data_IF_723299486412
#
_entry.id   IF_723299486412
#
_cell.length_a   1.000
_cell.length_b   1.000
_cell.length_c   1.000
_cell.angle_alpha   90.00
_cell.angle_beta   90.00
_cell.angle_gamma   90.00
#
_symmetry.space_group_name_H-M   'P 1'
#
loop_
_entity.id
_entity.type
_entity.pdbx_description
1 polymer ?
#
# COMPACT_ATOMS: atom_id res chain seq x y z
N UNK A 1 2.20 20.21 17.89
CA UNK A 1 2.28 19.18 17.56
C UNK A 1 3.01 18.23 16.38
N UNK A 2 3.62 17.47 16.74
CA UNK A 2 4.66 16.80 15.68
C UNK A 2 4.00 16.77 14.67
N UNK A 3 4.45 17.00 13.32
CA UNK A 3 4.16 16.51 12.35
C UNK A 3 4.11 15.16 11.88
N UNK A 4 2.95 14.78 11.54
CA UNK A 4 2.95 12.98 11.22
C UNK A 4 4.03 12.45 10.48
N UNK A 5 4.98 12.15 10.60
CA UNK A 5 6.78 11.57 10.12
C UNK A 5 5.50 11.00 8.36
N UNK A 6 5.94 12.09 7.31
CA UNK A 6 5.39 11.27 5.98
C UNK A 6 7.11 10.56 5.28
N UNK A 7 6.49 9.92 4.30
CA UNK A 7 7.79 8.93 3.29
C UNK A 7 7.46 9.50 2.26
N UNK A 8 8.32 9.33 0.79
CA UNK A 8 7.88 9.48 -0.31
C UNK A 8 7.47 8.27 -0.61
N UNK A 9 6.31 8.29 -1.75
CA UNK A 9 5.29 7.15 -2.32
C UNK A 9 6.13 6.42 -3.67
N UNK A 10 7.15 6.89 -3.84
CA UNK A 10 7.63 6.85 -5.21
C UNK A 10 6.72 7.18 -6.19
N UNK A 11 5.24 7.31 -5.86
CA UNK A 11 4.41 7.29 -7.21
C UNK A 11 4.34 9.01 -7.14
N UNK A 12 4.37 9.22 -8.58
CA UNK A 12 5.06 11.21 -8.79
C UNK A 12 3.29 11.95 -8.58
N UNK A 13 2.14 10.76 -8.83
CA UNK A 13 0.69 11.30 -8.53
C UNK A 13 0.54 11.60 -7.27
N UNK A 14 1.07 10.72 -6.27
CA UNK A 14 0.95 10.85 -4.86
C UNK A 14 1.84 11.35 -4.06
N UNK A 15 2.90 11.99 -4.44
CA UNK A 15 4.37 12.64 -3.57
C UNK A 15 4.16 11.67 -2.66
N UNK A 16 4.40 12.44 -1.36
CA UNK A 16 4.64 12.31 0.20
C UNK A 16 3.38 11.98 0.67
N UNK A 17 3.57 10.70 1.12
CA UNK A 17 2.35 10.29 2.23
C UNK A 17 2.34 9.70 4.15
N UNK A 18 1.78 10.17 4.73
CA UNK A 18 1.53 9.72 6.07
C UNK A 18 2.12 8.56 6.40
N UNK A 19 2.74 7.90 7.48
CA UNK A 19 2.56 6.58 8.15
C UNK A 19 0.95 6.97 8.55
N UNK A 20 0.46 5.32 8.53
CA UNK A 20 -0.73 5.20 8.83
C UNK A 20 -1.77 5.49 7.90
N UNK A 21 -1.14 5.38 6.22
CA UNK A 21 -1.46 5.57 4.96
C UNK A 21 -1.99 4.00 4.70
N UNK A 22 -3.26 3.76 4.04
CA UNK A 22 -3.50 2.59 3.71
C UNK A 22 -4.64 3.11 2.31
N UNK A 23 -3.87 2.82 1.32
CA UNK A 23 -4.81 3.46 0.15
C UNK A 23 -4.41 2.18 -1.04
N UNK A 24 -5.45 2.67 -2.07
CA UNK A 24 -5.46 1.34 -3.09
C UNK A 24 -5.19 1.80 -4.36
N UNK A 25 -5.02 0.93 -5.47
CA UNK A 25 -4.79 1.23 -6.95
C UNK A 25 -5.52 0.56 -7.35
N UNK A 26 -6.13 0.61 -8.94
CA UNK A 26 -6.93 -0.07 -9.95
C UNK A 26 -5.87 -0.22 -10.98
N UNK A 27 -5.66 -1.54 -11.38
CA UNK A 27 -4.63 -2.12 -12.56
C UNK A 27 -5.69 -2.80 -13.41
N UNK A 28 -5.28 -2.68 -14.97
CA UNK A 28 -5.70 -3.27 -15.89
C UNK A 28 -4.66 -4.60 -16.61
N UNK A 29 -3.23 -3.66 -16.14
CA UNK A 29 -2.32 -4.60 -16.96
C UNK A 29 -1.19 -5.00 -16.14
N UNK A 30 -0.43 -5.69 -16.03
CA UNK A 30 0.67 -5.91 -15.41
C UNK A 30 1.81 -5.40 -15.19
N UNK A 31 1.69 -4.31 -16.28
CA UNK A 31 2.80 -3.01 -16.74
C UNK A 31 2.21 -1.72 -15.23
N UNK A 32 0.86 -1.93 -15.80
CA UNK A 32 0.62 -0.66 -14.39
C UNK A 32 0.72 -1.36 -12.98
N UNK A 33 0.96 -2.42 -12.69
CA UNK A 33 1.81 -3.27 -11.32
C UNK A 33 3.10 -2.63 -11.47
N UNK A 34 3.81 -2.60 -12.28
CA UNK A 34 5.27 -2.79 -12.17
C UNK A 34 5.11 -0.85 -12.13
N UNK A 35 4.87 -0.48 -13.17
CA UNK A 35 4.90 1.22 -13.08
C UNK A 35 4.67 1.78 -11.55
N UNK A 36 3.83 1.57 -10.95
CA UNK A 36 3.14 1.57 -9.74
C UNK A 36 4.40 1.03 -8.09
N UNK A 37 4.38 -0.29 -8.51
CA UNK A 37 4.95 -0.85 -7.29
C UNK A 37 6.72 -0.75 -7.71
N UNK A 38 7.16 -1.31 -8.35
CA UNK A 38 8.35 -1.05 -8.53
C UNK A 38 9.52 0.24 -7.92
N UNK A 39 8.72 1.48 -8.30
CA UNK A 39 8.98 2.89 -7.39
C UNK A 39 8.57 3.05 -6.34
N UNK A 40 7.71 2.54 -6.10
CA UNK A 40 7.05 2.50 -4.42
C UNK A 40 8.05 1.92 -3.62
N UNK A 41 8.54 0.57 -4.17
CA UNK A 41 9.29 -0.17 -2.86
C UNK A 41 10.46 0.36 -3.17
N UNK A 42 11.22 0.81 -4.31
CA UNK A 42 12.44 1.53 -4.03
C UNK A 42 12.68 3.06 -3.24
N UNK A 43 11.53 3.82 -2.96
CA UNK A 43 11.47 4.65 -2.51
C UNK A 43 11.23 4.47 -0.77
N UNK A 44 10.59 3.06 -0.80
CA UNK A 44 10.61 2.61 0.86
C UNK A 44 12.07 2.27 1.49
N UNK A 45 12.82 1.48 0.31
CA UNK A 45 14.07 0.74 0.83
C UNK A 45 14.70 1.75 0.81
N UNK A 46 14.75 3.17 -0.37
CA UNK A 46 15.57 4.31 0.35
C UNK A 46 15.73 5.18 1.15
N UNK A 47 14.31 5.09 1.60
CA UNK A 47 13.68 5.80 3.17
C UNK A 47 14.19 5.15 4.36
N UNK A 48 14.79 3.87 4.23
CA UNK A 48 15.02 2.98 5.71
C UNK A 48 14.26 2.53 6.19
N UNK A 49 12.47 2.16 4.76
CA UNK A 49 11.68 1.27 5.92
C UNK A 49 11.94 -0.07 5.48
N UNK A 50 11.25 -1.06 6.40
CA UNK A 50 10.95 -2.21 6.18
C UNK A 50 10.38 -2.71 5.17
N UNK A 51 10.37 -3.63 4.25
CA UNK A 51 9.78 -3.39 2.85
C UNK A 51 8.96 -5.00 2.87
N UNK A 52 7.70 -5.24 2.42
CA UNK A 52 6.74 -6.09 2.14
C UNK A 52 6.09 -6.63 1.20
N UNK A 53 6.22 -7.03 -0.15
CA UNK A 53 5.51 -7.59 -1.10
C UNK A 53 4.95 -8.86 -0.94
N UNK A 54 3.70 -8.88 -1.36
CA UNK A 54 3.02 -9.95 -1.34
C UNK A 54 2.74 -9.88 -3.11
N UNK A 55 2.62 -11.03 -3.45
CA UNK A 55 2.93 -10.92 -5.24
C UNK A 55 1.16 -11.90 -5.05
N UNK A 56 0.45 -11.96 -6.12
CA UNK A 56 -0.04 -12.96 -6.88
C UNK A 56 -0.32 -12.61 -8.66
N UNK A 57 -0.71 -13.36 -8.95
CA UNK A 57 -0.83 -13.13 -10.83
C UNK A 57 -1.66 -11.82 -11.27
N UNK A 58 -1.25 -11.32 -12.09
CA UNK A 58 -0.35 -11.38 -12.93
C UNK A 58 1.56 -11.13 -12.73
N UNK A 59 1.91 -11.01 -11.47
CA UNK A 59 3.12 -10.55 -10.82
C UNK A 59 3.52 -11.58 -9.95
N UNK A 60 4.26 -12.24 -10.32
CA UNK A 60 5.22 -13.59 -9.19
C UNK A 60 6.62 -13.12 -8.36
N UNK A 61 6.85 -13.99 -7.29
CA UNK A 61 7.64 -13.23 -6.64
C UNK A 61 9.22 -13.25 -7.55
N UNK A 62 9.26 -14.14 -8.10
CA UNK A 62 10.34 -14.16 -9.05
C UNK A 62 10.70 -12.94 -10.02
N UNK A 63 9.54 -13.20 -10.58
CA UNK A 63 9.42 -11.60 -11.50
C UNK A 63 9.25 -10.30 -10.62
N UNK A 64 8.96 -10.18 -9.48
CA UNK A 64 9.10 -8.79 -9.03
C UNK A 64 10.38 -8.85 -8.00
N UNK A 65 10.91 -9.70 -7.85
CA UNK A 65 12.46 -9.90 -7.39
C UNK A 65 13.51 -9.55 -8.52
N UNK A 66 13.14 -9.77 -9.98
CA UNK A 66 13.86 -9.59 -10.64
C UNK A 66 14.20 -8.38 -11.22
N UNK A 67 12.83 -7.51 -11.27
CA UNK A 67 12.70 -6.22 -11.43
C UNK A 67 12.98 -5.08 -10.72
N UNK A 68 13.05 -5.29 -9.27
CA UNK A 68 14.03 -4.59 -8.32
C UNK A 68 15.21 -4.54 -8.35
N UNK A 69 15.90 -5.64 -9.06
CA UNK A 69 17.13 -5.98 -9.46
C UNK A 69 17.29 -5.02 -10.33
N UNK A 70 16.35 -5.12 -11.29
CA UNK A 70 17.17 -4.59 -12.73
C UNK A 70 16.78 -2.64 -12.41
N UNK A 71 15.38 -2.08 -11.79
CA UNK A 71 15.53 -0.65 -11.35
C UNK A 71 16.82 -0.49 -9.81
N UNK A 72 16.86 -1.17 -9.49
CA UNK A 72 17.88 -0.70 -8.26
C UNK A 72 19.21 -1.77 -8.24
N UNK A 73 20.46 -0.90 -8.56
CA UNK A 73 21.70 -1.69 -8.52
C UNK A 73 22.58 -2.23 -7.13
N UNK A 74 22.24 -1.31 -6.18
CA UNK A 74 22.15 -1.91 -4.69
C UNK A 74 20.98 -2.47 -4.24
N UNK A 75 20.21 -3.42 -5.12
CA UNK A 75 19.06 -3.88 -4.71
C UNK A 75 19.64 -5.50 -3.52
N UNK A 76 20.24 -6.07 -3.54
CA UNK A 76 21.17 -7.05 -3.06
C UNK A 76 21.52 -6.74 -1.78
N UNK A 77 21.97 -5.16 -1.10
CA UNK A 77 22.32 -4.71 0.05
C UNK A 77 21.09 -4.65 0.74
N UNK A 78 19.96 -4.30 -0.03
CA UNK A 78 18.59 -4.01 1.01
C UNK A 78 18.09 -6.00 1.34
N UNK A 79 18.62 -6.73 0.48
CA UNK A 79 17.76 -7.86 0.51
C UNK A 79 18.92 -8.55 1.58
N UNK A 80 19.96 -8.59 1.59
CA UNK A 80 20.91 -9.02 2.72
C UNK A 80 20.83 -8.50 3.83
N UNK A 81 20.45 -7.20 4.18
CA UNK A 81 19.53 -6.95 5.57
C UNK A 81 18.30 -7.33 5.98
N UNK A 82 18.03 -7.89 5.15
CA UNK A 82 16.74 -8.29 5.15
C UNK A 82 15.21 -7.35 5.52
N UNK A 83 15.69 -6.11 4.73
CA UNK A 83 14.65 -5.15 4.66
C UNK A 83 13.84 -4.81 3.62
N UNK A 84 13.69 -6.26 2.58
CA UNK A 84 12.96 -6.82 1.91
C UNK A 84 12.50 -8.06 2.08
N UNK A 85 11.09 -8.64 2.18
CA UNK A 85 10.54 -9.74 2.26
C UNK A 85 9.88 -9.44 0.95
N UNK A 86 9.57 -10.49 0.15
CA UNK A 86 9.03 -10.67 -1.17
C UNK A 86 8.39 -12.04 -1.36
N UNK A 87 6.94 -12.48 -1.15
CA UNK A 87 6.02 -13.21 -0.86
C UNK A 87 5.02 -14.04 -1.44
N UNK A 88 4.52 -14.82 -1.82
CA UNK A 88 3.56 -15.26 -2.56
C UNK A 88 2.19 -15.49 -1.83
N UNK A 89 1.20 -14.60 -2.07
CA UNK A 89 -0.38 -14.78 -2.09
C UNK A 89 -0.46 -15.92 -1.22
N UNK A 90 -0.51 -17.10 -1.63
CA UNK A 90 -0.72 -18.56 -0.81
C UNK A 90 0.05 -18.85 0.61
N UNK A 91 1.16 -18.10 0.67
CA UNK A 91 1.80 -18.27 2.01
C UNK A 91 2.05 -17.39 2.81
N UNK A 92 1.07 -15.82 2.39
CA UNK A 92 0.55 -15.14 3.57
C UNK A 92 -0.82 -15.11 3.83
N UNK A 93 -1.73 -15.17 3.21
CA UNK A 93 -3.08 -14.88 2.76
C UNK A 93 -3.95 -16.43 3.35
N UNK A 94 -3.36 -17.47 2.66
CA UNK A 94 -3.69 -19.16 3.01
C UNK A 94 -3.18 -19.57 3.64
N UNK A 95 -4.01 -20.25 4.76
CA UNK A 95 -3.37 -21.61 5.77
C UNK A 95 -4.18 -22.66 5.53
N UNK A 96 -3.93 -23.48 4.68
CA UNK A 96 -4.75 -24.57 4.23
C UNK A 96 -5.78 -24.39 3.26
N UNK A 97 -5.89 -23.40 2.57
CA UNK A 97 -6.35 -23.01 1.40
C UNK A 97 -7.94 -21.58 2.36
N UNK A 98 -7.61 -21.61 3.66
CA UNK A 98 -8.41 -20.80 4.23
C UNK A 98 -8.05 -19.50 4.35
N UNK A 99 -8.64 -18.39 4.24
CA UNK A 99 -8.33 -17.10 4.64
C UNK A 99 -8.19 -16.66 6.34
N UNK A 100 -7.53 -16.25 6.84
CA UNK A 100 -7.04 -15.75 8.11
C UNK A 100 -7.08 -14.32 8.60
N UNK A 101 -8.24 -13.69 8.58
CA UNK A 101 -8.14 -11.80 8.42
C UNK A 101 -7.52 -11.31 9.59
N UNK A 102 -7.75 -11.97 10.82
CA UNK A 102 -7.28 -11.47 12.36
C UNK A 102 -5.75 -11.86 11.84
N UNK A 103 -5.15 -12.98 11.72
CA UNK A 103 -3.73 -13.72 11.78
C UNK A 103 -3.36 -13.20 10.68
N UNK A 104 -3.67 -12.49 9.47
CA UNK A 104 -2.85 -11.56 8.62
C UNK A 104 -2.74 -10.20 8.87
N UNK A 105 -3.51 -9.55 9.57
CA UNK A 105 -3.41 -8.57 10.54
C UNK A 105 -2.81 -8.08 11.64
N UNK A 106 -2.86 -9.37 12.47
CA UNK A 106 -1.49 -9.44 13.59
C UNK A 106 -0.09 -9.70 12.90
N UNK A 107 -0.11 -10.38 11.53
CA UNK A 107 1.23 -10.56 11.23
C UNK A 107 1.71 -9.05 10.58
N UNK A 108 1.04 -8.25 9.80
CA UNK A 108 1.05 -7.14 9.75
C UNK A 108 2.28 -6.27 10.66
N UNK A 109 1.30 -5.87 11.98
CA UNK A 109 1.42 -5.44 13.03
C UNK A 109 2.79 -5.92 13.13
N UNK A 110 3.33 -7.53 13.41
CA UNK A 110 4.44 -7.66 14.17
C UNK A 110 5.16 -7.54 13.65
N UNK A 111 5.51 -6.97 11.76
CA UNK A 111 6.12 -6.76 11.12
C UNK A 111 6.60 -5.14 10.99
N UNK A 112 5.95 -4.90 11.44
CA UNK A 112 6.14 -3.22 11.38
C UNK A 112 6.52 -2.66 13.08
N UNK A 113 6.33 -3.78 14.16
CA UNK A 113 7.00 -3.69 15.61
C UNK A 113 8.33 -4.60 15.08
N UNK A 114 8.81 -5.55 14.29
CA UNK A 114 10.41 -5.81 14.22
C UNK A 114 11.60 -4.81 13.49
N UNK A 115 10.37 -4.05 12.44
CA UNK A 115 10.69 -3.23 11.86
C UNK A 115 11.12 -2.16 12.25
N UNK A 116 10.62 -1.16 13.76
CA UNK A 116 11.10 -1.00 14.20
C UNK A 116 12.14 -1.18 15.68
N UNK A 117 12.16 -2.26 15.88
CA UNK A 117 13.00 -2.91 16.95
C UNK A 117 14.34 -2.52 15.52
N UNK A 118 14.52 -2.79 14.84
CA UNK A 118 16.12 -3.08 13.91
C UNK A 118 16.13 -2.22 13.56
N UNK A 119 15.31 -1.00 14.03
CA UNK A 119 15.75 0.56 13.37
C UNK A 119 15.87 1.15 12.19
N UNK A 120 14.65 0.00 11.02
CA UNK A 120 13.56 1.34 10.66
C UNK A 120 12.83 2.54 10.69
N UNK A 121 12.81 3.23 9.67
CA UNK A 121 11.35 4.28 9.78
C UNK A 121 10.37 3.96 9.78
N UNK A 122 9.57 2.89 9.72
CA UNK A 122 8.06 2.47 9.58
C UNK A 122 8.34 1.15 8.33
N UNK A 123 6.92 0.56 7.95
CA UNK A 123 6.98 -0.89 7.25
C UNK A 123 5.80 -0.62 6.17
N UNK A 124 6.52 -0.56 4.93
CA UNK A 124 5.73 -0.58 3.69
C UNK A 124 5.11 -1.78 3.43
N UNK A 125 4.34 -1.79 2.77
CA UNK A 125 3.86 -3.48 2.33
C UNK A 125 2.75 -3.21 0.86
N UNK A 126 2.36 -4.45 0.22
CA UNK A 126 1.68 -4.08 -0.85
C UNK A 126 0.83 -5.64 -0.75
N UNK A 127 -0.40 -5.62 -1.21
CA UNK A 127 -1.15 -6.98 -1.61
C UNK A 127 -1.65 -7.01 -2.41
N UNK A 128 -1.76 -7.98 -3.59
CA UNK A 128 -2.72 -8.32 -4.84
C UNK A 128 -3.98 -8.99 -4.45
N UNK A 129 -5.31 -8.51 -4.65
CA UNK A 129 -6.32 -9.39 -4.77
C UNK A 129 -6.98 -10.37 -6.10
N UNK A 130 -6.00 -10.43 -6.81
CA UNK A 130 -6.39 -10.96 -8.01
C UNK A 130 -7.15 -12.64 -7.83
N UNK A 131 -6.09 -13.26 -6.66
CA UNK A 131 -6.51 -15.02 -5.78
C UNK A 131 -8.01 -14.70 -5.31
N UNK A 132 -8.87 -13.64 -5.03
CA UNK A 132 -9.79 -13.86 -4.11
C UNK A 132 -10.89 -13.69 -4.93
N UNK A 133 -11.73 -15.07 -4.36
CA UNK A 133 -12.86 -15.75 -5.59
C UNK A 133 -14.13 -14.70 -4.82
N UNK A 134 -15.14 -14.16 -5.80
CA UNK A 134 -16.40 -13.81 -4.96
C UNK A 134 -16.97 -14.48 -3.76
N UNK A 135 -16.72 -15.41 -3.60
CA UNK A 135 -17.53 -16.38 -2.24
C UNK A 135 -16.57 -15.29 -1.35
N UNK A 136 -15.85 -14.91 -0.69
CA UNK A 136 -14.97 -14.65 -0.20
C UNK A 136 -15.03 -13.00 0.01
N UNK A 137 -15.57 -12.19 -1.31
CA UNK A 137 -15.69 -10.70 -0.95
C UNK A 137 -16.11 -10.10 0.37
N UNK A 138 -17.45 -10.36 0.62
CA UNK A 138 -18.00 -10.13 1.76
C UNK A 138 -16.46 -10.03 3.48
N UNK A 139 -16.51 -11.10 3.70
CA UNK A 139 -15.18 -11.32 4.48
C UNK A 139 -14.25 -10.14 4.33
N UNK A 140 -13.52 -10.21 2.88
CA UNK A 140 -12.40 -9.69 2.13
C UNK A 140 -12.63 -7.87 3.05
N UNK A 141 -13.99 -7.60 2.65
CA UNK A 141 -13.92 -6.06 2.72
C UNK A 141 -14.22 -5.55 4.46
N UNK A 142 -14.76 -6.84 5.19
CA UNK A 142 -15.01 -6.58 6.36
C UNK A 142 -13.54 -6.53 7.34
N UNK A 143 -12.36 -7.54 6.29
CA UNK A 143 -10.58 -7.08 6.70
C UNK A 143 -10.23 -5.79 6.35
N UNK A 144 -10.32 -5.72 5.36
CA UNK A 144 -9.96 -4.45 4.60
C UNK A 144 -10.30 -2.92 5.91
N UNK A 145 -11.87 -3.66 6.10
CA UNK A 145 -12.01 -2.35 7.12
C UNK A 145 -11.75 -2.31 8.56
N UNK A 146 -10.93 -3.22 8.72
CA UNK A 146 -9.90 -3.80 10.13
C UNK A 146 -8.57 -2.55 10.31
N UNK A 147 -8.30 -3.39 8.86
CA UNK A 147 -7.18 -2.93 8.25
C UNK A 147 -6.83 -1.41 8.27
N UNK A 148 -7.77 -0.81 7.67
CA UNK A 148 -8.02 0.79 7.41
C UNK A 148 -7.55 1.54 9.04
N UNK A 149 -8.47 0.97 10.23
CA UNK A 149 -8.94 1.31 11.68
C UNK A 149 -7.26 1.16 12.24
N UNK A 150 -6.95 -0.40 11.70
CA UNK A 150 -5.89 -0.38 13.02
C UNK A 150 -4.42 0.38 12.56
N UNK A 151 -4.45 0.09 10.93
CA UNK A 151 -3.04 0.89 10.56
C UNK A 151 -2.72 2.22 10.63
N UNK A 152 -4.17 3.22 11.06
CA UNK A 152 -3.56 4.67 11.18
C UNK A 152 -3.02 4.55 12.54
N UNK A 153 -2.74 3.94 13.23
CA UNK A 153 -1.98 3.91 14.80
C UNK A 153 -0.80 3.28 14.59
N UNK A 154 -0.10 2.90 13.61
CA UNK A 154 1.16 1.95 13.39
C UNK A 154 1.87 3.10 12.19
N UNK A 155 3.45 2.96 11.97
CA UNK A 155 4.18 3.27 11.17
C UNK A 155 4.37 2.27 10.01
N UNK A 156 2.47 2.19 9.34
CA UNK A 156 2.65 1.57 8.49
C UNK A 156 2.00 2.36 7.40
N UNK A 157 2.95 1.94 5.74
CA UNK A 157 2.36 2.53 4.51
C UNK A 157 1.71 1.19 4.13
N UNK A 158 0.63 1.18 3.10
CA UNK A 158 0.05 -0.10 2.93
C UNK A 158 -0.84 0.41 1.32
N UNK A 159 -0.28 -0.64 0.14
CA UNK A 159 -1.09 -0.07 -0.91
C UNK A 159 -1.36 -1.39 -1.13
N UNK A 160 -3.16 -1.54 -1.35
CA UNK A 160 -3.57 -3.01 -2.35
C UNK A 160 -3.80 -2.60 -3.59
N UNK A 161 -3.97 -3.61 -4.66
CA UNK A 161 -4.01 -3.26 -5.81
C UNK A 161 -5.16 -4.48 -6.14
N UNK A 162 -6.12 -3.91 -7.11
CA UNK A 162 -7.50 -4.50 -7.41
C UNK A 162 -7.08 -4.32 -9.06
N UNK A 163 -7.50 -5.91 -9.42
CA UNK A 163 -7.79 -5.68 -11.01
C UNK A 163 -9.19 -5.25 -11.23
N UNK A 164 -9.46 -3.79 -12.32
CA UNK A 164 -10.52 -3.86 -13.08
C UNK A 164 -11.04 -5.17 -13.50
N UNK A 165 -10.63 -6.06 -14.43
CA UNK A 165 -10.94 -6.88 -14.98
C UNK A 165 -11.55 -7.83 -14.39
N UNK A 166 -11.69 -7.89 -12.82
CA UNK A 166 -12.26 -8.75 -11.73
C UNK A 166 -12.90 -7.97 -10.99
N UNK A 167 -12.66 -6.88 -10.70
CA UNK A 167 -13.77 -6.06 -9.89
C UNK A 167 -15.16 -5.85 -10.76
N UNK A 168 -16.32 -5.91 -10.39
CA UNK A 168 -17.79 -4.94 -11.04
C UNK A 168 -17.90 -3.81 -9.83
N UNK A 169 -18.82 -2.98 -10.59
CA UNK A 169 -19.09 -1.38 -10.09
C UNK A 169 -19.21 -1.71 -7.95
N UNK A 170 -19.35 -2.27 -7.84
CA UNK A 170 -19.95 -2.54 -6.36
C UNK A 170 -18.15 -2.93 -5.73
N UNK A 171 -17.86 -3.71 -6.13
CA UNK A 171 -16.50 -4.46 -5.99
C UNK A 171 -15.56 -2.89 -5.68
N UNK A 172 -15.48 -1.96 -6.67
CA UNK A 172 -15.04 -0.59 -6.63
C UNK A 172 -15.27 0.31 -5.55
N UNK A 173 -16.64 0.69 -5.66
CA UNK A 173 -17.18 1.11 -4.04
C UNK A 173 -16.63 0.87 -2.79
N UNK A 174 -17.25 -0.74 -2.92
CA UNK A 174 -16.69 -1.12 -1.71
C UNK A 174 -14.89 -0.63 -1.20
N UNK A 175 -14.14 -1.01 -1.80
CA UNK A 175 -12.73 -0.73 -1.90
C UNK A 175 -12.46 0.23 -1.83
N UNK A 176 -13.34 1.57 -2.39
CA UNK A 176 -13.06 2.86 -2.13
C UNK A 176 -13.52 3.44 -0.62
N UNK A 177 -14.50 2.68 -0.60
CA UNK A 177 -14.82 2.95 1.06
C UNK A 177 -13.79 2.44 2.00
N UNK A 178 -13.11 1.77 2.12
CA UNK A 178 -12.26 1.06 2.87
C UNK A 178 -10.92 1.67 3.15
N UNK A 179 -10.41 2.33 1.92
CA UNK A 179 -9.13 3.03 1.58
C UNK A 179 -9.52 5.06 1.54
N UNK A 180 -8.40 4.84 2.02
CA UNK A 180 -8.24 6.59 1.97
C UNK A 180 -8.20 7.54 0.98
N UNK A 181 -7.53 6.90 0.08
CA UNK A 181 -7.71 7.13 -1.51
C UNK A 181 -7.15 6.37 -2.37
N UNK A 182 -7.74 6.19 -3.78
CA UNK A 182 -7.60 5.36 -4.86
C UNK A 182 -6.87 6.14 -6.00
N UNK A 183 -5.91 4.99 -6.69
CA UNK A 183 -5.07 5.29 -7.88
C UNK A 183 -5.63 4.58 -8.75
N UNK A 184 -5.78 5.20 -10.48
CA UNK A 184 -6.23 4.47 -11.31
C UNK A 184 -5.70 5.43 -12.83
N UNK A 185 -5.46 4.34 -13.46
CA UNK A 185 -4.71 5.11 -15.16
C UNK A 185 -5.83 5.24 -15.47
N UNK A 186 -5.74 6.87 -16.40
CA UNK A 186 -6.81 7.13 -16.89
C UNK A 186 -6.10 7.96 -18.25
N UNK A 187 -6.87 8.31 -19.30
CA UNK A 187 -6.08 8.25 -20.14
C UNK A 187 -4.61 8.59 -20.54
N UNK A 188 -3.97 7.79 -20.30
CA UNK A 188 -2.42 6.89 -19.88
C UNK A 188 -1.77 7.90 -18.52
N UNK A 189 -2.42 8.43 -17.95
CA UNK A 189 -2.00 8.88 -16.61
C UNK A 189 -2.27 8.31 -15.41
N UNK A 190 -1.59 8.30 -14.26
CA UNK A 190 -2.05 7.58 -12.87
C UNK A 190 -2.85 9.10 -12.15
N UNK A 191 -3.81 8.68 -12.08
CA UNK A 191 -4.71 10.13 -11.21
C UNK A 191 -4.98 9.48 -9.74
N UNK A 192 -4.95 10.86 -8.51
CA UNK A 192 -5.46 10.47 -7.19
C UNK A 192 -6.98 10.51 -7.45
N UNK A 193 -7.53 9.95 -7.34
CA UNK A 193 -8.99 9.47 -6.49
C UNK A 193 -9.53 9.67 -5.12
N UNK A 194 -9.45 10.75 -4.90
CA UNK A 194 -10.14 11.32 -3.34
C UNK A 194 -11.96 11.35 -3.02
N UNK A 195 -11.82 11.04 -1.91
CA UNK A 195 -13.64 11.48 -1.96
C UNK A 195 -13.88 12.92 -1.74
N UNK A 196 -14.71 13.68 -1.91
CA UNK A 196 -15.41 15.27 -2.08
C UNK A 196 -15.05 15.68 -0.57
N UNK A 197 -15.45 15.21 0.50
CA UNK A 197 -15.66 15.33 1.51
C UNK A 197 -14.25 15.54 2.31
N UNK A 198 -13.10 14.34 1.85
CA UNK A 198 -11.80 14.55 2.38
C UNK A 198 -11.23 15.59 1.77
N UNK A 199 -11.22 15.54 -0.03
CA UNK A 199 -10.45 16.98 -0.53
C UNK A 199 -11.60 18.03 0.34
N UNK A 200 -12.32 18.45 0.43
CA UNK A 200 -12.91 19.16 1.09
C UNK A 200 -12.27 19.73 2.57
N UNK A 201 -12.08 18.81 3.40
CA UNK A 201 -11.47 18.76 4.85
C UNK A 201 -10.16 19.13 4.81
N UNK A 202 -9.30 18.85 3.69
CA UNK A 202 -8.02 18.86 3.58
C UNK A 202 -7.69 20.13 2.71
N UNK A 203 -8.77 20.85 2.24
CA UNK A 203 -8.70 22.42 1.56
C UNK A 203 -8.83 23.22 2.67
N UNK A 204 -9.88 23.13 3.53
CA UNK A 204 -9.95 24.02 4.50
C UNK A 204 -8.62 23.83 5.77
N UNK A 205 -8.04 22.64 5.96
CA UNK A 205 -6.99 22.45 6.74
C UNK A 205 -6.36 23.73 6.22
N UNK A 206 -5.63 23.66 4.48
CA UNK A 206 -4.84 24.35 3.94
C UNK A 206 -5.13 25.55 4.50
N UNK A 207 -6.47 25.99 4.23
CA UNK A 207 -6.24 27.22 4.54
C UNK A 207 -5.87 28.07 5.72
N UNK A 208 -6.88 27.36 6.84
CA UNK A 208 -6.31 27.33 8.34
C UNK A 208 -5.07 27.22 8.56
N UNK A 209 -4.22 26.53 7.86
CA UNK A 209 -2.30 26.73 8.34
C UNK A 209 -1.99 28.15 7.75
N UNK A 210 -2.58 28.26 6.56
CA UNK A 210 -1.86 29.50 5.78
C UNK A 210 -2.32 30.82 6.34
N UNK A 211 -3.62 30.69 7.01
CA UNK A 211 -4.31 31.43 8.01
C UNK A 211 -3.12 31.56 9.36
N UNK A 212 -2.78 30.62 9.93
CA UNK A 212 -2.18 30.56 11.38
C UNK A 212 -0.28 31.09 11.07
N UNK A 213 0.04 30.53 9.87
CA UNK A 213 1.20 31.06 9.47
C UNK A 213 1.39 32.41 8.93
N UNK A 214 0.33 32.96 8.79
CA UNK A 214 0.27 34.55 8.52
C UNK A 214 0.23 35.36 9.88
N UNK A 215 -0.25 34.66 10.91
CA UNK A 215 -0.17 35.69 11.99
C UNK A 215 0.75 35.48 13.33
N UNK A 216 1.78 34.88 12.82
CA UNK A 216 3.12 34.48 13.31
C UNK A 216 4.07 35.55 12.97
#
# INVERSE_FOLDING_TARGET
MSRAASSPSGIQAVGAIPFGSHFCQFYRTKQDLIDTLVPYFEAGLRNNEMCMWVTSHPLEAEEATALLREAMPDFEEFAARGQIEIWNHHDWYLRNGEQRSAEVLQGWIDREKRALDRGFSGFRLTGNTFWLERSGWHEFVEYESMVNEAFRRFRIIALCSYSLDHCCAEDVLDVCRNHQFALARRQGDWELIESSPLKMAKEELKKLNDELERRV
#
